data_IF_459277467808
#
_entry.id   IF_459277467808
#
_cell.length_a   1.000
_cell.length_b   1.000
_cell.length_c   1.000
_cell.angle_alpha   90.00
_cell.angle_beta   90.00
_cell.angle_gamma   90.00
#
_symmetry.space_group_name_H-M   'P 1'
#
loop_
_entity.id
_entity.type
_entity.pdbx_description
1 polymer ?
#
# COMPACT_ATOMS: atom_id res chain seq x y z
N UNK A 1 0.82 13.87 10.54
CA UNK A 1 -0.11 13.06 10.79
C UNK A 1 0.24 11.48 11.33
N UNK A 2 -0.06 11.08 12.59
CA UNK A 2 0.17 9.80 12.54
C UNK A 2 -0.68 8.13 11.46
N UNK A 3 0.68 7.42 11.43
CA UNK A 3 0.21 5.91 10.58
C UNK A 3 -0.97 5.21 11.41
N UNK A 4 -1.69 4.75 10.90
CA UNK A 4 -3.01 3.97 11.51
C UNK A 4 -2.50 2.49 10.78
N UNK A 5 -1.69 2.26 11.56
CA UNK A 5 -1.02 0.62 11.32
C UNK A 5 -0.26 0.59 12.69
N UNK A 6 0.21 -0.59 12.76
CA UNK A 6 1.38 -1.42 13.85
C UNK A 6 2.39 -2.04 13.19
N UNK A 7 3.36 -2.17 13.11
CA UNK A 7 4.47 -2.49 12.88
C UNK A 7 5.06 -4.24 13.79
N UNK A 8 5.51 -4.79 13.09
CA UNK A 8 5.86 -5.85 14.12
C UNK A 8 7.13 -6.91 13.44
N UNK A 9 8.02 -7.75 14.01
CA UNK A 9 8.96 -8.10 13.50
C UNK A 9 9.09 -9.03 14.23
N UNK A 10 9.32 -10.70 13.51
CA UNK A 10 9.42 -11.77 13.75
C UNK A 10 11.26 -11.70 14.32
N UNK A 11 11.02 -12.19 15.46
CA UNK A 11 12.46 -12.00 16.58
C UNK A 11 12.46 -13.55 16.68
N UNK A 12 14.09 -13.91 17.14
CA UNK A 12 14.55 -14.77 17.08
C UNK A 12 14.13 -16.19 18.45
N UNK A 13 13.42 -15.32 19.09
CA UNK A 13 12.06 -16.05 20.07
C UNK A 13 10.93 -16.56 19.31
N UNK A 14 10.74 -16.86 17.97
CA UNK A 14 9.53 -16.98 17.10
C UNK A 14 8.56 -16.52 17.78
N UNK A 15 8.72 -15.23 18.21
CA UNK A 15 7.28 -14.43 19.01
C UNK A 15 7.39 -12.77 17.66
N UNK A 16 6.02 -12.40 17.36
CA UNK A 16 5.87 -11.37 17.11
C UNK A 16 6.47 -10.09 17.86
N UNK A 17 6.88 -9.67 17.62
CA UNK A 17 7.31 -7.76 18.55
C UNK A 17 7.12 -6.86 17.89
N UNK A 18 6.16 -5.66 18.82
CA UNK A 18 5.92 -4.74 18.16
C UNK A 18 6.99 -3.76 18.32
N UNK A 19 7.33 -3.37 16.66
CA UNK A 19 8.25 -2.17 16.44
C UNK A 19 8.01 -1.17 16.67
N UNK A 20 8.55 -0.54 17.42
CA UNK A 20 8.21 0.73 18.23
C UNK A 20 8.96 2.13 17.78
N UNK A 21 9.65 1.46 16.71
CA UNK A 21 10.22 2.51 16.03
C UNK A 21 9.48 3.55 14.95
N UNK A 22 9.48 4.93 14.67
CA UNK A 22 8.84 5.60 14.00
C UNK A 22 9.05 5.34 12.66
N UNK A 23 7.75 4.55 12.20
CA UNK A 23 7.99 4.06 11.18
C UNK A 23 7.52 5.55 10.02
N UNK A 24 8.16 6.24 9.18
CA UNK A 24 8.46 7.20 8.31
C UNK A 24 7.90 6.65 7.23
N UNK A 25 6.82 7.41 6.39
CA UNK A 25 6.16 7.21 5.40
C UNK A 25 6.80 7.86 4.51
N UNK A 26 7.14 7.68 3.04
CA UNK A 26 7.21 8.26 1.83
C UNK A 26 6.53 9.73 1.82
N UNK A 27 6.92 10.82 1.36
CA UNK A 27 6.67 11.96 1.50
C UNK A 27 5.03 12.19 0.34
N UNK A 28 4.51 12.51 0.56
CA UNK A 28 2.94 12.65 -0.44
C UNK A 28 2.20 11.05 -0.43
N UNK A 29 2.81 10.17 0.32
CA UNK A 29 1.89 8.70 0.38
C UNK A 29 0.49 9.12 1.23
N UNK A 30 0.27 10.29 1.69
CA UNK A 30 -1.31 10.39 2.27
C UNK A 30 -1.99 11.40 1.38
N UNK A 31 -1.59 12.02 0.86
CA UNK A 31 -1.65 13.12 -0.52
C UNK A 31 -2.43 11.93 -1.26
N UNK A 32 -1.26 10.80 -1.98
CA UNK A 32 -2.25 9.95 -2.87
C UNK A 32 -3.10 9.54 -2.73
N UNK A 33 -2.87 8.60 -1.23
CA UNK A 33 -3.95 7.80 -0.88
C UNK A 33 -5.38 8.85 -0.67
N UNK A 34 -5.38 10.00 -0.31
CA UNK A 34 -6.94 10.76 -0.12
C UNK A 34 -6.94 10.80 -1.77
N UNK A 35 -6.60 10.87 -2.81
CA UNK A 35 -6.93 11.33 -4.57
C UNK A 35 -7.31 10.05 -4.46
N UNK A 36 -6.72 8.73 -4.09
CA UNK A 36 -7.32 7.39 -4.83
C UNK A 36 -8.54 7.10 -4.13
N UNK A 37 -8.58 7.86 -2.97
CA UNK A 37 -9.53 7.67 -1.74
C UNK A 37 -11.79 8.39 -2.88
N UNK A 38 -10.40 9.83 -3.03
CA UNK A 38 -11.87 10.82 -3.52
C UNK A 38 -12.56 10.39 -5.22
N UNK A 39 -11.39 9.41 -5.66
CA UNK A 39 -11.76 8.86 -7.37
C UNK A 39 -12.41 7.45 -6.82
N UNK A 40 -12.26 6.76 -6.17
CA UNK A 40 -13.48 6.03 -5.23
C UNK A 40 -12.25 4.41 -6.34
N UNK A 41 -11.49 4.79 -6.52
CA UNK A 41 -10.60 3.34 -7.06
C UNK A 41 -10.45 2.24 -6.24
N UNK A 42 -10.91 2.25 -5.31
CA UNK A 42 -11.28 1.01 -4.19
C UNK A 42 -11.93 -0.19 -4.89
N UNK A 43 -12.82 0.46 -6.11
CA UNK A 43 -13.84 -0.33 -6.49
C UNK A 43 -13.18 -0.98 -8.11
N UNK A 44 -12.24 -0.74 -8.17
CA UNK A 44 -11.35 -1.17 -9.38
C UNK A 44 -10.30 -1.64 -8.84
N UNK A 45 -9.76 -2.20 -7.49
CA UNK A 45 -8.87 -3.29 -6.75
C UNK A 45 -9.51 -4.15 -6.79
N UNK A 46 -8.61 -5.11 -7.74
CA UNK A 46 -8.74 -6.86 -7.52
C UNK A 46 -8.06 -7.55 -6.48
N UNK A 47 -8.49 -8.36 -5.73
CA UNK A 47 -7.65 -9.31 -5.02
C UNK A 47 -7.44 -10.68 -5.65
N UNK A 48 -6.95 -11.58 -4.92
CA UNK A 48 -7.22 -13.17 -5.08
C UNK A 48 -8.01 -13.81 -5.32
N UNK A 49 -9.24 -13.02 -4.78
CA UNK A 49 -10.52 -13.78 -4.54
C UNK A 49 -11.22 -13.52 -5.89
N UNK A 50 -11.32 -12.33 -6.59
CA UNK A 50 -11.58 -11.66 -7.89
C UNK A 50 -11.11 -12.76 -8.61
N UNK A 51 -10.21 -12.96 -8.91
CA UNK A 51 -9.18 -13.45 -9.86
C UNK A 51 -9.69 -15.01 -9.90
N UNK A 52 -9.90 -15.53 -9.06
CA UNK A 52 -10.60 -17.29 -8.52
C UNK A 52 -11.73 -17.09 -9.21
N UNK A 53 -12.40 -15.84 -8.77
CA UNK A 53 -13.75 -15.98 -9.95
C UNK A 53 -13.63 -15.89 -11.11
N UNK A 54 -12.99 -14.92 -11.58
CA UNK A 54 -12.37 -14.52 -13.10
C UNK A 54 -10.84 -14.34 -13.42
N UNK A 55 -10.24 -15.47 -13.60
CA UNK A 55 -8.66 -15.91 -14.38
C UNK A 55 -8.35 -14.70 -15.27
N UNK A 56 -8.87 -13.46 -15.23
CA UNK A 56 -8.76 -11.96 -16.63
C UNK A 56 -8.49 -11.20 -15.49
N UNK A 57 -9.13 -11.13 -14.29
CA UNK A 57 -9.14 -10.04 -13.43
C UNK A 57 -7.23 -10.24 -13.03
N UNK A 58 -6.90 -8.82 -13.20
CA UNK A 58 -5.51 -9.00 -12.83
C UNK A 58 -4.96 -8.59 -11.29
N UNK A 59 -5.00 -9.89 -10.06
CA UNK A 59 -4.67 -9.12 -8.81
C UNK A 59 -3.23 -8.47 -8.45
N UNK A 60 -2.48 -8.24 -9.33
CA UNK A 60 -1.38 -7.48 -9.84
C UNK A 60 -1.73 -6.00 -9.99
N UNK A 61 -2.80 -6.06 -9.66
CA UNK A 61 -3.87 -4.40 -10.49
C UNK A 61 -2.48 -3.54 -10.96
N UNK A 62 -2.00 -3.65 -12.17
CA UNK A 62 -1.25 -3.17 -12.70
C UNK A 62 -1.70 -1.76 -13.31
N UNK A 63 -2.99 -1.79 -13.95
CA UNK A 63 -3.60 -0.71 -14.48
C UNK A 63 -4.04 -0.03 -12.86
N UNK A 64 -4.05 0.22 -11.87
CA UNK A 64 -3.94 0.94 -10.81
C UNK A 64 -2.92 1.56 -10.63
N UNK A 65 -1.64 0.96 -10.38
CA UNK A 65 -0.47 0.95 -10.04
C UNK A 65 0.47 2.34 -10.95
N UNK A 66 0.15 2.20 -12.13
CA UNK A 66 0.14 3.73 -13.20
C UNK A 66 -0.57 4.94 -12.81
N UNK A 67 -1.34 4.59 -11.82
CA UNK A 67 -2.77 5.95 -11.46
C UNK A 67 -2.00 6.02 -10.11
N UNK A 68 -1.05 5.79 -9.18
CA UNK A 68 -0.30 6.24 -8.40
C UNK A 68 0.57 7.08 -8.37
N UNK A 69 1.00 7.20 -9.89
CA UNK A 69 2.66 7.72 -9.81
C UNK A 69 3.91 7.00 -9.40
N UNK A 70 4.84 7.67 -10.02
CA UNK A 70 6.00 7.80 -8.99
C UNK A 70 5.27 8.55 -7.81
N UNK A 71 4.97 7.97 -6.43
CA UNK A 71 5.32 8.12 -5.11
C UNK A 71 6.96 9.07 -5.22
N UNK A 72 6.83 10.66 -5.31
CA UNK A 72 8.19 11.15 -6.38
C UNK A 72 8.82 10.49 -6.00
N UNK A 73 9.55 10.03 -7.70
CA UNK A 73 10.58 9.66 -7.25
C UNK A 73 11.76 10.44 -6.57
N UNK A 74 12.18 11.29 -5.93
CA UNK A 74 12.54 11.86 -5.22
C UNK A 74 13.69 11.42 -5.42
N UNK A 75 14.55 11.44 -6.58
CA UNK A 75 15.81 11.81 -7.12
C UNK A 75 17.05 12.05 -5.63
N UNK A 76 17.43 11.01 -5.08
CA UNK A 76 18.43 11.28 -3.61
C UNK A 76 19.72 12.46 -4.41
N UNK A 77 19.59 13.93 -3.77
CA UNK A 77 20.80 14.75 -4.13
C UNK A 77 21.80 14.21 -3.52
#
# INVERSE_FOLDING_TARGET
REPCFKTFVFGEDQRLKENTCNVKLEDGTYEACLRLLNDKKFNSINDFDNHLDDIKQDWRNLGLNGNIGPVESLTAN
#
